data_IF_140375675456
#
_entry.id   IF_140375675456
#
_cell.length_a   1.000
_cell.length_b   1.000
_cell.length_c   1.000
_cell.angle_alpha   90.00
_cell.angle_beta   90.00
_cell.angle_gamma   90.00
#
_symmetry.space_group_name_H-M   'P 1'
#
loop_
_entity.id
_entity.type
_entity.pdbx_description
1 polymer ?
#
# COMPACT_ATOMS: atom_id res chain seq x y z
N UNK A 1 -27.25 15.87 -3.85
CA UNK A 1 -26.43 15.99 -5.24
C UNK A 1 -25.11 15.99 -4.11
N UNK A 2 -24.82 16.30 -2.93
CA UNK A 2 -24.03 17.04 -1.97
C UNK A 2 -23.21 15.32 -1.46
N UNK A 3 -24.26 14.15 -1.13
CA UNK A 3 -24.35 13.69 -0.68
C UNK A 3 -23.77 12.42 -0.97
N UNK A 4 -24.56 11.93 -2.62
CA UNK A 4 -24.09 11.59 -4.14
C UNK A 4 -22.29 11.83 -4.20
N UNK A 5 -22.29 13.26 -4.21
CA UNK A 5 -20.30 13.15 -4.51
C UNK A 5 -20.15 12.86 -3.26
N UNK A 6 -20.14 12.93 -2.32
CA UNK A 6 -19.41 12.55 -1.05
C UNK A 6 -19.22 11.29 -0.80
N UNK A 7 -20.36 10.28 -1.58
CA UNK A 7 -20.91 8.84 -1.52
C UNK A 7 -19.61 8.13 -2.89
N UNK A 8 -19.74 8.63 -3.93
CA UNK A 8 -18.77 8.73 -5.29
C UNK A 8 -17.19 8.85 -4.94
N UNK A 9 -16.98 10.11 -3.68
CA UNK A 9 -15.28 10.65 -3.39
C UNK A 9 -14.92 8.99 -2.92
N UNK A 10 -15.81 8.57 -1.66
CA UNK A 10 -15.45 7.56 -0.32
C UNK A 10 -15.08 6.59 -1.72
N UNK A 11 -15.94 6.09 -2.72
CA UNK A 11 -15.73 4.86 -3.49
C UNK A 11 -14.28 5.26 -4.45
N UNK A 12 -14.00 5.85 -4.67
CA UNK A 12 -13.42 6.70 -5.56
C UNK A 12 -11.89 6.39 -4.56
N UNK A 13 -11.95 6.95 -3.50
CA UNK A 13 -10.70 6.91 -2.65
C UNK A 13 -10.51 5.41 -2.02
N UNK A 14 -10.88 4.40 -2.25
CA UNK A 14 -11.21 3.17 -1.84
C UNK A 14 -10.33 2.37 -2.78
N UNK A 15 -10.30 2.70 -4.87
CA UNK A 15 -9.76 1.74 -5.44
C UNK A 15 -8.73 2.95 -5.64
N UNK A 16 -8.04 4.23 -4.96
CA UNK A 16 -6.64 4.43 -5.10
C UNK A 16 -6.03 4.08 -3.72
N UNK A 17 -6.72 3.71 -2.98
CA UNK A 17 -6.26 2.69 -1.52
C UNK A 17 -5.72 1.40 -1.93
N UNK A 18 -6.61 0.81 -3.08
CA UNK A 18 -5.92 -0.69 -3.31
C UNK A 18 -4.96 -0.56 -4.08
N UNK A 19 -5.20 0.67 -5.37
CA UNK A 19 -4.08 0.99 -6.07
C UNK A 19 -2.87 1.06 -6.07
N UNK A 20 -2.54 1.56 -4.62
CA UNK A 20 -1.49 1.59 -3.91
C UNK A 20 -1.03 0.27 -2.72
N UNK A 21 -1.92 -0.19 -2.26
CA UNK A 21 -1.74 -1.19 -1.03
C UNK A 21 -1.45 -2.68 -1.86
N UNK A 22 -2.52 -3.16 -3.40
CA UNK A 22 -2.36 -4.37 -3.61
C UNK A 22 -0.66 -4.55 -4.03
N UNK A 23 -0.10 -3.76 -4.50
CA UNK A 23 1.37 -3.89 -5.54
C UNK A 23 2.21 -4.63 -4.02
N UNK A 24 1.58 -3.79 -3.30
CA UNK A 24 3.01 -3.92 -1.44
C UNK A 24 2.15 -5.21 -0.99
N UNK A 25 1.28 -5.80 -1.52
CA UNK A 25 0.69 -6.23 -0.35
C UNK A 25 0.81 -7.89 -1.15
N UNK A 26 0.57 -8.04 -2.74
CA UNK A 26 1.25 -8.85 -3.38
C UNK A 26 2.74 -9.36 -3.12
N UNK A 27 3.40 -8.40 -2.95
CA UNK A 27 4.52 -8.48 -2.62
C UNK A 27 5.19 -9.23 -1.74
N UNK A 28 4.39 -8.16 -0.74
CA UNK A 28 4.65 -9.29 0.99
C UNK A 28 4.19 -10.45 1.18
N UNK A 29 3.50 -10.53 0.47
CA UNK A 29 2.41 -12.06 0.56
C UNK A 29 3.47 -13.08 -0.23
N UNK A 30 3.92 -12.72 -1.00
CA UNK A 30 5.44 -13.84 -2.28
C UNK A 30 6.77 -14.04 -1.33
N UNK A 31 7.19 -12.74 -1.09
CA UNK A 31 7.83 -12.74 0.10
C UNK A 31 7.92 -13.60 1.46
N UNK A 32 7.28 -13.23 1.89
CA UNK A 32 6.51 -13.81 3.73
C UNK A 32 6.66 -15.34 2.90
N UNK A 33 5.76 -15.73 1.84
CA UNK A 33 5.62 -17.13 1.61
C UNK A 33 7.21 -17.91 1.11
N UNK A 34 8.13 -17.29 -0.09
CA UNK A 34 9.56 -18.04 0.08
C UNK A 34 10.19 -17.48 1.41
N UNK A 35 9.94 -16.83 2.10
CA UNK A 35 10.49 -16.68 3.71
C UNK A 35 10.25 -17.68 4.18
N UNK A 36 9.11 -18.37 4.54
CA UNK A 36 8.63 -19.31 5.57
C UNK A 36 8.38 -20.74 4.90
N UNK A 37 9.14 -20.61 3.33
CA UNK A 37 9.30 -22.17 3.07
C UNK A 37 11.08 -22.11 3.63
N UNK A 38 11.57 -21.23 3.28
CA UNK A 38 13.32 -21.27 3.98
C UNK A 38 13.29 -21.82 5.26
N UNK A 39 12.37 -21.28 5.71
CA UNK A 39 12.73 -21.05 7.62
C UNK A 39 12.09 -22.72 7.76
N UNK A 40 10.88 -23.16 7.26
CA UNK A 40 10.26 -24.37 7.39
C UNK A 40 11.67 -25.32 6.75
N UNK A 41 12.18 -25.47 5.70
CA UNK A 41 13.33 -26.24 4.80
C UNK A 41 14.51 -26.21 6.42
N UNK A 42 14.95 -25.11 6.19
CA UNK A 42 16.23 -25.62 6.75
C UNK A 42 16.14 -25.31 8.71
N UNK A 43 15.08 -25.72 8.97
CA UNK A 43 14.64 -25.71 10.66
C UNK A 43 15.04 -24.20 11.29
N UNK A 44 15.06 -23.64 10.57
CA UNK A 44 15.50 -21.86 11.47
C UNK A 44 14.41 -21.39 12.11
N UNK A 45 13.86 -21.56 13.13
CA UNK A 45 12.20 -21.28 13.60
C UNK A 45 12.82 -19.47 14.46
N UNK A 46 14.35 -19.02 14.69
CA UNK A 46 14.94 -17.79 15.18
C UNK A 46 14.27 -16.61 14.46
N UNK A 47 12.74 -16.66 15.38
CA UNK A 47 12.14 -14.97 14.71
C UNK A 47 12.77 -13.78 14.56
N UNK A 48 13.96 -13.59 14.68
CA UNK A 48 14.47 -12.57 15.02
C UNK A 48 14.97 -11.87 13.57
N UNK A 49 16.20 -13.36 12.97
CA UNK A 49 16.09 -13.47 11.35
C UNK A 49 15.22 -13.14 10.41
N UNK A 50 13.75 -13.96 10.60
CA UNK A 50 12.78 -13.67 10.27
C UNK A 50 12.22 -12.43 9.92
N UNK A 51 12.16 -11.49 10.84
CA UNK A 51 11.61 -10.11 11.15
C UNK A 51 12.86 -9.32 10.16
N UNK A 52 14.12 -9.33 10.87
CA UNK A 52 14.88 -8.38 9.98
C UNK A 52 14.96 -8.35 8.47
N UNK A 53 14.85 -10.15 7.70
CA UNK A 53 14.71 -10.15 6.23
C UNK A 53 13.20 -9.56 5.81
N UNK A 54 12.10 -9.64 6.67
CA UNK A 54 11.15 -8.60 6.17
C UNK A 54 10.79 -7.35 5.97
N UNK A 55 11.92 -6.50 7.21
CA UNK A 55 12.01 -5.34 7.25
C UNK A 55 12.65 -4.79 6.32
N UNK A 56 13.55 -5.39 6.01
CA UNK A 56 14.87 -5.04 5.07
C UNK A 56 13.99 -4.86 3.70
N UNK A 57 13.78 -6.39 3.29
CA UNK A 57 12.69 -6.64 1.70
C UNK A 57 11.77 -5.52 1.58
N UNK A 58 10.87 -4.85 2.39
CA UNK A 58 10.25 -3.98 2.38
C UNK A 58 10.33 -2.81 2.63
N UNK A 59 11.58 -2.39 3.36
CA UNK A 59 12.34 -1.21 2.70
C UNK A 59 13.00 -1.09 2.00
N UNK A 60 13.75 -1.96 1.11
CA UNK A 60 14.00 -2.11 -0.23
C UNK A 60 12.88 -1.76 -1.49
N UNK A 61 11.55 -2.42 -1.29
CA UNK A 61 10.47 -2.39 -2.19
C UNK A 61 10.33 -0.55 -2.06
N UNK A 62 9.79 -0.15 -1.12
CA UNK A 62 9.47 1.09 -0.80
C UNK A 62 10.72 2.47 -1.20
N UNK A 63 12.27 2.11 -1.13
CA UNK A 63 12.83 3.30 -1.62
C UNK A 63 13.35 2.94 -3.38
N UNK A 64 12.90 1.42 -3.96
CA UNK A 64 12.83 1.57 -5.22
C UNK A 64 11.87 1.79 -6.10
N UNK A 65 10.45 1.68 -5.08
CA UNK A 65 9.01 1.83 -5.30
C UNK A 65 7.95 2.93 -4.97
N UNK A 66 8.37 3.65 -3.85
CA UNK A 66 7.68 4.39 -3.38
C UNK A 66 7.58 5.16 -3.69
N UNK A 67 7.70 5.90 -4.89
CA UNK A 67 7.66 7.38 -5.91
C UNK A 67 6.14 7.08 -6.33
N UNK A 68 6.39 5.70 -7.25
CA UNK A 68 5.65 5.12 -8.57
C UNK A 68 3.87 5.01 -7.41
N UNK A 69 4.49 4.24 -6.03
CA UNK A 69 3.31 4.05 -5.32
C UNK A 69 2.52 5.35 -4.70
N UNK A 70 3.14 6.25 -4.23
CA UNK A 70 2.71 7.65 -3.91
C UNK A 70 2.07 8.34 -5.10
N UNK A 71 2.60 7.94 -6.11
CA UNK A 71 1.94 9.30 -7.22
C UNK A 71 0.23 9.32 -7.20
N UNK A 72 -0.34 7.91 -6.90
CA UNK A 72 -1.95 7.69 -7.19
C UNK A 72 -2.47 8.55 -6.23
N UNK A 73 -1.82 8.36 -4.47
CA UNK A 73 -2.34 8.98 -3.42
C UNK A 73 -1.96 10.62 -3.31
N UNK A 74 -1.04 11.14 -3.75
CA UNK A 74 -1.00 12.20 -4.06
C UNK A 74 -1.86 13.22 -4.78
N UNK A 75 -2.22 12.81 -6.12
CA UNK A 75 -2.71 12.57 -6.99
C UNK A 75 -4.40 13.11 -6.29
N UNK A 76 -4.60 12.06 -6.16
CA UNK A 76 -6.31 11.98 -5.81
C UNK A 76 -6.31 12.64 -4.63
N UNK A 77 -4.75 13.32 -3.61
CA UNK A 77 -5.52 14.29 -2.37
C UNK A 77 -5.39 15.63 -2.89
N UNK A 78 -4.78 15.90 -3.92
CA UNK A 78 -4.94 17.11 -4.90
C UNK A 78 -6.12 17.26 -5.23
N UNK A 79 -6.69 16.63 -6.13
CA UNK A 79 -8.17 16.33 -6.93
C UNK A 79 -9.65 16.63 -5.62
N UNK A 80 -9.03 15.83 -4.33
CA UNK A 80 -10.22 16.36 -3.21
C UNK A 80 -9.63 17.90 -2.40
N UNK A 81 -8.47 18.06 -3.17
CA UNK A 81 -8.44 19.69 -1.61
C UNK A 81 -8.81 20.55 -3.04
N UNK A 82 -8.62 20.55 -4.17
CA UNK A 82 -8.95 21.14 -5.37
C UNK A 82 -10.89 21.08 -5.69
N UNK A 83 -11.25 20.60 -5.07
CA UNK A 83 -12.61 20.33 -4.83
C UNK A 83 -13.66 20.66 -4.45
N UNK A 84 -12.83 20.58 -2.77
CA UNK A 84 -13.67 20.62 -1.47
C UNK A 84 -14.00 22.26 -1.31
N UNK A 85 -13.87 23.17 -2.10
CA UNK A 85 -14.45 24.60 -2.14
C UNK A 85 -15.62 24.73 -3.12
N UNK A 86 -15.71 23.80 -3.44
CA UNK A 86 -16.96 23.14 -4.50
C UNK A 86 -18.08 22.66 -4.04
N UNK A 87 -17.23 22.13 -3.03
CA UNK A 87 -18.39 20.94 -2.01
C UNK A 87 -19.18 22.03 -0.92
N UNK A 88 -18.38 23.09 -0.43
CA UNK A 88 -18.50 23.83 0.56
C UNK A 88 -19.60 24.93 0.45
N UNK A 89 -20.08 25.18 -0.90
CA UNK A 89 -20.93 25.71 -1.71
C UNK A 89 -22.19 25.31 -2.03
#
# INVERSE_FOLDING_TARGET
MVEEQIATEISTSIVVTFALAGPILAFAAVLGLVIAIFQAATQIQEQTIAQIVKIFSISFLLLVFGRALATPLIEHSIHILNDFPTMVR
#
